data_IF_857900855469
#
_entry.id   IF_857900855469
#
_cell.length_a   1.000
_cell.length_b   1.000
_cell.length_c   1.000
_cell.angle_alpha   90.00
_cell.angle_beta   90.00
_cell.angle_gamma   90.00
#
_symmetry.space_group_name_H-M   'P 1'
#
loop_
_entity.id
_entity.type
_entity.pdbx_description
1 polymer ?
#
# COMPACT_ATOMS: atom_id res chain seq x y z
N UNK A 1 11.64 -25.39 12.75
CA UNK A 1 10.87 -24.72 11.47
C UNK A 1 10.42 -26.41 11.38
N UNK A 2 9.18 -26.71 11.54
CA UNK A 2 8.27 -27.64 10.92
C UNK A 2 8.09 -27.87 9.75
N UNK A 3 8.65 -28.76 8.99
CA UNK A 3 8.31 -28.93 7.29
C UNK A 3 7.00 -29.04 7.24
N UNK A 4 5.93 -28.60 6.97
CA UNK A 4 4.67 -28.59 6.26
C UNK A 4 5.08 -29.55 5.07
N UNK A 5 4.22 -30.73 5.31
CA UNK A 5 4.23 -31.89 4.04
C UNK A 5 4.11 -31.64 2.63
N UNK A 6 4.37 -32.07 1.63
CA UNK A 6 4.47 -31.58 0.26
C UNK A 6 2.51 -31.66 -0.67
N UNK A 7 1.52 -32.22 0.68
CA UNK A 7 -0.12 -32.04 0.06
C UNK A 7 -0.52 -31.05 0.37
N UNK A 8 0.26 -30.30 1.76
CA UNK A 8 -0.58 -29.07 1.77
C UNK A 8 -0.36 -27.88 1.71
N UNK A 9 0.78 -27.69 1.19
CA UNK A 9 1.54 -26.42 0.76
C UNK A 9 0.07 -25.21 -0.09
N UNK A 10 -0.33 -23.93 0.56
CA UNK A 10 -0.90 -23.54 -0.58
C UNK A 10 0.04 -23.32 -1.85
N UNK A 11 -1.65 -22.65 -2.33
CA UNK A 11 -1.14 -22.58 -4.02
C UNK A 11 -0.31 -21.89 -4.76
N UNK A 12 0.05 -20.69 -3.93
CA UNK A 12 0.80 -19.32 -4.13
C UNK A 12 2.70 -19.88 -4.37
N UNK A 13 2.78 -21.35 -3.41
CA UNK A 13 3.90 -22.01 -3.76
C UNK A 13 4.49 -22.67 -4.95
N UNK A 14 5.62 -22.04 -5.38
CA UNK A 14 5.92 -22.78 -6.28
C UNK A 14 6.70 -23.51 -7.32
N UNK A 15 6.85 -23.97 -5.68
CA UNK A 15 7.74 -25.15 -5.52
C UNK A 15 7.67 -26.33 -4.03
N UNK A 16 8.33 -27.35 -4.26
CA UNK A 16 8.37 -27.99 -2.71
C UNK A 16 9.21 -27.99 -2.01
N UNK A 17 10.50 -27.03 -2.24
CA UNK A 17 11.48 -26.72 -1.68
C UNK A 17 11.18 -25.56 -0.43
N UNK A 18 10.31 -24.65 -1.08
CA UNK A 18 9.79 -23.58 0.06
C UNK A 18 10.83 -22.15 -0.54
N UNK A 19 10.93 -21.99 -1.48
CA UNK A 19 12.04 -20.99 -2.19
C UNK A 19 11.36 -20.13 -3.43
N UNK A 20 10.56 -20.84 -4.10
CA UNK A 20 9.76 -19.59 -5.03
C UNK A 20 8.46 -19.96 -4.68
N UNK A 21 7.61 -18.63 -5.15
CA UNK A 21 6.50 -18.15 -5.44
C UNK A 21 5.93 -17.58 -6.88
N UNK A 22 4.19 -17.99 -7.02
CA UNK A 22 3.50 -17.81 -8.31
C UNK A 22 2.41 -17.28 -8.09
N UNK A 23 1.51 -16.56 -8.66
CA UNK A 23 0.54 -16.30 -8.65
C UNK A 23 -0.44 -17.77 -9.10
N UNK A 24 -1.68 -17.72 -8.14
CA UNK A 24 -2.66 -18.83 -8.35
C UNK A 24 -3.36 -19.04 -8.94
N UNK A 25 -3.85 -17.62 -9.24
CA UNK A 25 -5.13 -16.95 -10.14
C UNK A 25 -5.05 -17.15 -11.28
N UNK A 26 -5.64 -17.69 -12.35
CA UNK A 26 -5.99 -17.29 -13.99
C UNK A 26 -5.88 -15.99 -14.06
N UNK A 27 -6.51 -15.05 -13.44
CA UNK A 27 -6.06 -13.59 -13.88
C UNK A 27 -4.59 -12.73 -13.80
N UNK A 28 -3.05 -13.67 -13.57
CA UNK A 28 -2.03 -14.00 -13.39
C UNK A 28 -1.48 -14.39 -14.75
N UNK A 29 -2.63 -15.31 -15.71
CA UNK A 29 -1.77 -16.08 -16.70
C UNK A 29 -1.43 -15.05 -17.91
N UNK A 30 -0.14 -15.68 -18.29
CA UNK A 30 -0.43 -14.94 -20.14
C UNK A 30 -1.51 -14.31 -20.80
N UNK A 31 -1.57 -13.71 -21.54
CA UNK A 31 -2.96 -13.33 -22.55
C UNK A 31 -3.00 -14.30 -23.11
N UNK A 32 -4.62 -14.67 -23.55
CA UNK A 32 -4.63 -15.93 -24.26
C UNK A 32 -4.49 -14.97 -26.30
N UNK A 33 -4.56 -16.03 -26.63
CA UNK A 33 -4.33 -15.35 -27.76
C UNK A 33 -5.11 -14.56 -28.90
N UNK A 34 -6.53 -14.42 -28.33
CA UNK A 34 -7.30 -13.95 -28.41
C UNK A 34 -7.45 -12.04 -28.03
N UNK A 35 -6.53 -12.29 -26.95
CA UNK A 35 -6.32 -10.99 -26.44
C UNK A 35 -5.13 -10.11 -27.05
N UNK A 36 -4.25 -11.12 -27.39
CA UNK A 36 -2.91 -10.64 -27.84
C UNK A 36 -3.49 -10.07 -29.12
N UNK A 37 -4.39 -10.77 -29.69
CA UNK A 37 -4.41 -10.14 -31.54
C UNK A 37 -5.80 -8.80 -31.32
N UNK A 38 -5.63 -8.42 -29.95
CA UNK A 38 -6.24 -7.67 -29.94
C UNK A 38 -5.80 -6.33 -28.97
N UNK A 39 -4.38 -5.99 -29.36
CA UNK A 39 -3.63 -5.49 -28.79
C UNK A 39 -3.52 -4.96 -29.76
N UNK A 40 -3.38 -3.20 -29.71
CA UNK A 40 -2.84 -2.26 -30.29
C UNK A 40 -1.44 -1.80 -30.33
N UNK A 41 -0.96 -1.11 -31.49
CA UNK A 41 0.73 -0.83 -31.47
C UNK A 41 1.04 -0.11 -30.14
N UNK A 42 1.91 -0.46 -29.30
CA UNK A 42 1.83 0.41 -28.43
C UNK A 42 2.55 1.65 -27.98
N UNK A 43 2.75 2.56 -29.36
CA UNK A 43 3.03 3.63 -29.05
C UNK A 43 2.14 4.88 -30.06
N UNK A 44 2.19 5.62 -29.20
CA UNK A 44 1.47 6.76 -29.32
C UNK A 44 1.83 8.17 -29.23
N UNK A 45 1.24 9.18 -29.33
CA UNK A 45 1.68 10.50 -29.17
C UNK A 45 0.54 10.92 -27.38
N UNK A 46 0.87 11.63 -26.48
CA UNK A 46 0.29 12.12 -26.03
C UNK A 46 -0.84 13.16 -26.33
N UNK A 47 -2.05 13.18 -26.36
CA UNK A 47 -2.58 14.35 -26.31
C UNK A 47 -2.47 15.00 -25.34
N UNK A 48 -2.84 16.27 -25.15
CA UNK A 48 -3.33 17.53 -24.53
C UNK A 48 -3.96 17.09 -23.25
N UNK A 49 -3.60 16.76 -22.30
CA UNK A 49 -4.31 15.52 -21.16
C UNK A 49 -4.86 17.14 -19.81
N UNK A 50 -3.68 17.86 -20.31
CA UNK A 50 -3.84 19.38 -19.16
C UNK A 50 -4.60 20.48 -18.85
N UNK A 51 -6.11 19.82 -20.23
CA UNK A 51 -6.98 20.49 -20.05
C UNK A 51 -8.77 19.44 -20.08
N UNK A 52 -8.48 18.39 -19.24
CA UNK A 52 -8.59 17.37 -18.84
C UNK A 52 -9.50 17.95 -17.18
N UNK A 53 -10.60 17.68 -17.26
CA UNK A 53 -11.49 18.48 -15.38
C UNK A 53 -10.31 17.69 -14.58
N UNK A 54 -9.99 16.81 -14.77
CA UNK A 54 -9.28 15.47 -13.93
C UNK A 54 -8.29 15.84 -13.85
N UNK A 55 -7.26 16.68 -14.77
CA UNK A 55 -6.22 16.80 -14.90
C UNK A 55 -5.82 18.15 -13.75
N UNK A 56 -4.71 17.29 -13.03
CA UNK A 56 -4.11 18.48 -12.00
C UNK A 56 -2.81 18.03 -11.76
N UNK A 57 -1.77 19.14 -12.00
CA UNK A 57 -0.50 18.91 -11.10
C UNK A 57 -0.29 18.55 -9.46
N UNK A 58 0.64 17.58 -9.70
CA UNK A 58 0.71 17.13 -8.25
C UNK A 58 1.64 17.94 -7.76
N UNK A 59 1.97 18.59 -7.18
CA UNK A 59 2.47 19.42 -5.59
C UNK A 59 3.59 18.85 -5.13
N UNK A 60 4.07 18.92 -4.38
CA UNK A 60 5.42 18.29 -3.32
C UNK A 60 5.30 19.60 -2.27
N UNK A 61 4.31 19.16 -1.44
CA UNK A 61 3.86 20.07 -0.10
C UNK A 61 4.65 19.33 1.26
N UNK A 62 5.29 20.36 2.26
CA UNK A 62 5.84 20.05 3.40
C UNK A 62 5.31 19.11 4.47
N UNK A 63 4.71 18.23 4.52
CA UNK A 63 3.75 17.29 5.32
C UNK A 63 3.45 18.05 7.03
N UNK A 64 2.08 18.62 7.10
CA UNK A 64 1.33 18.52 8.12
C UNK A 64 0.90 17.56 9.04
N UNK A 65 0.79 16.33 8.76
CA UNK A 65 0.63 15.23 9.27
C UNK A 65 -0.99 15.49 9.45
N UNK A 66 -1.69 16.13 8.65
CA UNK A 66 -3.36 15.33 8.56
C UNK A 66 -3.83 17.15 9.19
N UNK A 67 -2.89 18.06 9.64
CA UNK A 67 -3.59 19.27 10.16
C UNK A 67 -4.62 19.70 9.73
N UNK A 68 -4.50 20.08 8.02
CA UNK A 68 -5.39 20.77 7.34
C UNK A 68 -6.74 19.71 7.13
N UNK A 69 -6.65 18.51 7.21
CA UNK A 69 -7.30 17.74 6.94
C UNK A 69 -8.31 17.61 7.84
N UNK A 70 -7.88 16.99 8.78
CA UNK A 70 -9.10 17.56 10.47
C UNK A 70 -9.61 18.71 10.45
N UNK A 71 -8.61 19.88 10.26
CA UNK A 71 -9.72 21.31 9.78
C UNK A 71 -10.88 21.19 9.05
N UNK A 72 -10.40 20.27 7.81
CA UNK A 72 -11.34 20.47 6.62
C UNK A 72 -12.72 20.43 6.93
N UNK A 73 -12.64 19.07 7.32
CA UNK A 73 -13.24 17.77 8.36
C UNK A 73 -13.64 17.88 9.38
N UNK A 74 -13.73 18.89 10.29
CA UNK A 74 -14.08 18.94 11.31
C UNK A 74 -13.78 18.09 12.54
N UNK A 75 -12.90 17.42 12.43
CA UNK A 75 -12.65 16.28 13.04
C UNK A 75 -11.81 16.45 14.02
N UNK A 76 -12.31 16.94 15.82
CA UNK A 76 -11.47 16.94 16.88
C UNK A 76 -10.62 15.25 17.42
N UNK A 77 -9.82 15.57 16.80
CA UNK A 77 -8.91 14.06 17.64
C UNK A 77 -9.07 13.66 19.09
N UNK A 78 -9.50 14.93 19.66
CA UNK A 78 -9.81 14.64 21.34
C UNK A 78 -11.23 14.17 21.78
N UNK A 79 -12.22 13.75 20.91
CA UNK A 79 -13.52 13.80 20.64
C UNK A 79 -14.07 12.17 19.70
N UNK A 80 -12.99 12.32 18.72
CA UNK A 80 -13.03 11.45 17.65
C UNK A 80 -12.30 10.47 17.78
N UNK A 81 -12.27 9.01 17.46
CA UNK A 81 -11.56 8.13 17.12
C UNK A 81 -11.01 8.41 15.25
N UNK A 82 -9.71 8.73 15.68
CA UNK A 82 -9.51 8.36 13.98
C UNK A 82 -8.23 7.90 13.89
N UNK A 83 -7.98 8.25 11.78
CA UNK A 83 -6.75 7.48 11.49
C UNK A 83 -6.41 8.62 10.26
N UNK A 84 -4.97 8.82 10.33
CA UNK A 84 -4.70 10.05 9.15
C UNK A 84 -3.46 8.92 8.20
N UNK A 85 -3.91 9.21 6.97
CA UNK A 85 -3.12 8.97 6.09
C UNK A 85 -2.00 10.00 5.63
N UNK A 86 -0.98 10.03 5.40
CA UNK A 86 0.37 10.75 4.28
C UNK A 86 0.67 10.27 3.38
N UNK A 87 0.77 10.63 2.13
CA UNK A 87 1.21 10.08 1.15
C UNK A 87 2.84 10.62 1.27
N UNK A 88 3.74 9.72 1.13
CA UNK A 88 5.17 10.50 0.84
C UNK A 88 5.15 9.99 -0.72
N UNK A 89 4.72 9.67 -1.48
CA UNK A 89 5.42 9.60 -3.06
C UNK A 89 5.33 8.28 -3.30
N UNK A 90 5.21 7.46 -4.46
CA UNK A 90 5.05 6.17 -5.25
C UNK A 90 3.97 5.63 -4.01
N UNK A 91 4.45 4.03 -3.99
CA UNK A 91 3.67 3.22 -2.70
C UNK A 91 3.84 4.02 -1.44
N UNK A 92 4.70 5.06 -0.88
CA UNK A 92 5.20 5.39 0.35
C UNK A 92 3.99 6.39 1.07
N UNK A 93 3.80 5.69 1.74
CA UNK A 93 2.69 6.40 3.05
C UNK A 93 2.87 6.05 4.91
N UNK A 94 2.63 7.76 5.17
CA UNK A 94 2.67 7.41 6.89
C UNK A 94 1.29 7.63 7.63
N UNK A 95 1.19 6.41 7.81
CA UNK A 95 -0.43 6.06 8.67
C UNK A 95 -0.08 6.47 10.36
N UNK A 96 -0.59 7.44 10.71
CA UNK A 96 -1.33 7.65 12.00
C UNK A 96 -2.61 7.57 12.71
N UNK A 97 -2.33 5.71 13.58
CA UNK A 97 -3.24 5.67 14.56
C UNK A 97 -3.62 6.59 15.33
N UNK A 98 -4.28 7.48 15.55
CA UNK A 98 -4.52 8.43 16.87
C UNK A 98 -4.68 8.00 18.24
N UNK A 99 -4.40 8.77 19.35
CA UNK A 99 -4.98 8.04 21.04
C UNK A 99 -6.42 7.30 20.92
N UNK A 100 -6.99 6.34 21.42
CA UNK A 100 -8.07 6.13 21.63
C UNK A 100 -8.72 7.54 22.80
N UNK A 101 -9.61 8.12 21.97
CA UNK A 101 -10.51 8.39 23.40
C UNK A 101 -11.09 8.06 24.67
N UNK A 102 -11.32 6.07 24.51
CA UNK A 102 -11.94 5.27 25.53
C UNK A 102 -10.72 5.33 26.70
N UNK A 103 -9.36 5.97 26.24
CA UNK A 103 -8.13 5.53 27.09
C UNK A 103 -8.02 6.41 28.32
N UNK A 104 -9.30 7.76 28.29
CA UNK A 104 -8.96 8.13 29.57
C UNK A 104 -7.99 9.24 29.63
N UNK A 105 -7.92 9.59 28.71
CA UNK A 105 -6.99 11.03 28.52
C UNK A 105 -5.83 11.16 29.30
N UNK A 106 -5.29 9.75 29.41
CA UNK A 106 -3.69 10.02 30.32
C UNK A 106 -2.31 8.65 29.78
N UNK A 107 -2.87 8.11 28.99
CA UNK A 107 -1.74 7.17 28.77
C UNK A 107 -1.24 6.59 27.20
N UNK A 108 -2.52 6.92 26.01
CA UNK A 108 -2.14 6.56 24.78
C UNK A 108 -1.48 7.52 23.50
N UNK A 109 -0.32 6.89 23.32
CA UNK A 109 0.27 7.76 22.54
C UNK A 109 -0.18 7.42 21.03
N UNK A 110 0.26 8.32 19.88
CA UNK A 110 0.07 7.98 18.53
C UNK A 110 0.77 6.74 17.64
N UNK A 111 -0.11 5.64 17.10
CA UNK A 111 1.23 5.02 16.66
C UNK A 111 1.55 5.63 15.09
N UNK A 112 2.47 4.99 14.71
CA UNK A 112 3.07 5.18 12.85
C UNK A 112 3.75 4.49 12.26
N UNK A 113 2.74 3.71 11.28
CA UNK A 113 2.87 3.01 10.45
C UNK A 113 3.42 3.50 9.28
N UNK A 114 4.43 2.62 8.72
CA UNK A 114 5.26 3.71 7.40
C UNK A 114 4.75 2.15 6.40
N UNK A 115 4.27 2.39 5.30
CA UNK A 115 4.21 1.67 4.37
C UNK A 115 4.88 2.17 2.53
N UNK A 116 5.97 0.57 2.63
CA UNK A 116 6.32 0.71 1.42
C UNK A 116 7.43 2.00 1.00
N UNK A 117 8.43 2.66 2.09
CA UNK A 117 9.19 3.72 2.16
C UNK A 117 10.00 3.60 1.23
N UNK A 118 10.40 5.08 0.12
CA UNK A 118 11.29 4.91 -0.67
C UNK A 118 11.33 6.61 -0.49
N UNK A 119 12.45 6.70 0.11
CA UNK A 119 13.46 8.27 0.31
C UNK A 119 14.02 8.66 -0.39
N UNK A 120 14.91 7.96 -1.13
CA UNK A 120 16.20 7.69 -2.19
C UNK A 120 15.60 8.65 -3.35
N UNK A 121 16.36 9.32 -4.23
CA UNK A 121 16.22 10.00 -5.21
C UNK A 121 16.36 8.50 -6.48
N UNK A 122 16.68 7.71 -6.20
CA UNK A 122 16.22 7.07 -7.60
C UNK A 122 16.00 5.75 -6.74
N UNK A 123 15.47 4.88 -7.82
CA UNK A 123 14.48 2.90 -6.99
C UNK A 123 15.88 2.28 -8.04
N UNK A 124 17.05 1.98 -7.28
CA UNK A 124 17.94 0.94 -7.52
C UNK A 124 18.81 0.04 -7.06
N UNK A 125 19.66 -0.93 -7.31
CA UNK A 125 21.08 -1.46 -6.92
C UNK A 125 22.05 -0.59 -5.86
N UNK A 126 22.00 0.83 -6.78
CA UNK A 126 23.08 1.96 -6.35
C UNK A 126 22.15 3.23 -5.98
N UNK A 127 22.95 4.08 -5.56
CA UNK A 127 22.37 5.07 -5.67
C UNK A 127 22.71 6.27 -6.94
N UNK A 128 22.90 5.68 -8.27
CA UNK A 128 23.07 5.95 -9.33
C UNK A 128 22.28 5.18 -10.39
N UNK A 129 22.07 4.34 -9.93
CA UNK A 129 21.03 3.12 -11.16
C UNK A 129 19.76 2.93 -10.74
N UNK A 130 19.12 2.63 -11.57
CA UNK A 130 17.49 2.76 -11.83
C UNK A 130 16.99 4.16 -12.02
N UNK A 131 15.15 4.10 -12.00
CA UNK A 131 15.06 5.64 -12.59
C UNK A 131 15.04 6.26 -11.45
N UNK A 132 14.84 7.37 -11.68
CA UNK A 132 14.99 8.72 -11.00
C UNK A 132 13.51 9.21 -10.53
N UNK A 133 13.55 9.62 -9.07
CA UNK A 133 12.01 10.13 -8.77
C UNK A 133 12.12 11.49 -10.10
N UNK A 134 10.83 12.00 -10.48
CA UNK A 134 10.42 13.21 -11.35
C UNK A 134 9.92 14.65 -10.11
N UNK A 135 9.31 13.87 -8.80
CA UNK A 135 9.22 14.83 -7.90
C UNK A 135 9.89 14.09 -6.52
N UNK A 136 10.71 15.68 -6.25
CA UNK A 136 11.22 14.91 -4.73
C UNK A 136 10.82 14.51 -3.39
N UNK A 137 11.15 14.21 -2.78
CA UNK A 137 11.09 13.41 -1.18
C UNK A 137 9.83 14.54 -0.34
N UNK A 138 8.70 14.87 0.09
CA UNK A 138 8.43 15.76 0.81
C UNK A 138 9.12 16.01 2.30
N UNK A 139 9.55 15.27 2.76
CA UNK A 139 10.39 15.37 3.79
C UNK A 139 11.21 14.02 4.08
N UNK A 140 12.36 14.06 4.75
CA UNK A 140 13.31 13.45 5.74
C UNK A 140 12.80 12.25 6.09
N UNK A 141 13.53 11.20 6.20
CA UNK A 141 13.63 10.30 7.79
C UNK A 141 13.39 10.73 8.83
N UNK A 142 13.78 11.54 8.97
CA UNK A 142 14.47 12.46 10.42
C UNK A 142 13.47 13.63 11.07
N UNK A 143 12.11 13.94 9.92
CA UNK A 143 11.44 14.90 9.99
C UNK A 143 9.82 14.23 10.12
N UNK A 144 10.12 12.44 10.19
CA UNK A 144 8.86 11.61 10.55
C UNK A 144 8.50 11.90 12.07
N UNK A 145 7.43 11.91 12.61
CA UNK A 145 6.75 12.33 13.95
C UNK A 145 6.98 10.61 14.88
N UNK A 146 7.15 9.62 14.09
CA UNK A 146 7.37 8.48 14.81
C UNK A 146 7.46 7.39 13.33
N UNK A 147 7.59 6.68 14.03
CA UNK A 147 7.74 5.40 12.96
C UNK A 147 7.70 4.32 13.97
N UNK A 148 6.73 3.36 14.45
CA UNK A 148 6.35 2.10 15.32
C UNK A 148 6.58 0.87 14.45
N UNK A 149 5.91 0.83 13.27
CA UNK A 149 6.25 -0.09 12.36
C UNK A 149 6.56 0.32 10.97
N UNK A 150 6.99 -0.60 9.69
CA UNK A 150 7.50 -0.69 8.86
C UNK A 150 6.61 -1.79 8.03
N UNK A 151 5.84 -1.50 6.99
CA UNK A 151 5.30 -2.50 6.32
C UNK A 151 6.24 -2.43 4.55
N UNK A 152 6.46 -3.83 4.70
CA UNK A 152 7.20 -4.19 3.17
C UNK A 152 6.33 -5.07 2.63
N UNK A 153 5.51 -4.23 1.16
CA UNK A 153 4.96 -5.31 0.67
C UNK A 153 5.77 -6.25 -0.64
N UNK A 154 6.39 -6.12 -1.05
CA UNK A 154 7.86 -6.55 -2.02
C UNK A 154 9.09 -6.20 -2.15
N UNK A 155 9.93 -7.15 -2.90
CA UNK A 155 11.15 -6.75 -2.71
C UNK A 155 11.76 -5.78 -3.89
N UNK A 156 11.20 -5.29 -4.71
CA UNK A 156 11.40 -4.33 -6.11
C UNK A 156 12.09 -2.86 -5.39
N UNK A 157 13.13 -2.06 -5.77
CA UNK A 157 13.85 -1.23 -5.60
C UNK A 157 13.02 -0.08 -5.11
N UNK A 158 11.86 -0.05 -5.77
CA UNK A 158 11.13 1.35 -5.60
C UNK A 158 10.31 0.97 -4.24
N UNK A 159 10.11 -0.37 -3.61
CA UNK A 159 9.22 -0.60 -1.95
C UNK A 159 9.97 -0.86 -0.97
N UNK A 160 11.36 -1.69 -1.75
CA UNK A 160 12.61 -2.28 -0.48
C UNK A 160 13.66 -0.81 -0.61
N UNK A 161 14.52 -0.37 -0.25
CA UNK A 161 14.85 0.85 -0.84
C UNK A 161 16.49 0.82 0.68
N UNK A 162 17.60 0.35 -0.01
CA UNK A 162 18.27 0.41 1.12
C UNK A 162 18.67 1.23 2.14
N UNK A 163 19.12 2.45 1.21
CA UNK A 163 19.02 3.78 2.16
C UNK A 163 18.21 4.02 3.41
N UNK A 164 17.01 4.21 2.79
CA UNK A 164 15.84 4.25 3.45
C UNK A 164 15.42 3.42 4.38
N UNK A 165 15.66 2.32 4.31
CA UNK A 165 15.94 1.35 5.26
C UNK A 165 16.99 1.56 6.49
N UNK A 166 18.14 1.68 6.22
CA UNK A 166 19.49 2.15 6.93
C UNK A 166 19.00 3.34 7.44
N UNK A 167 18.57 4.34 6.93
CA UNK A 167 18.27 6.06 7.97
C UNK A 167 16.81 5.13 8.99
N UNK A 168 16.10 4.20 8.95
CA UNK A 168 15.08 4.14 9.55
C UNK A 168 15.54 3.80 10.52
N UNK A 169 16.57 2.56 10.73
CA UNK A 169 17.56 1.75 11.27
C UNK A 169 18.16 2.64 12.19
N UNK A 170 18.47 3.53 11.49
CA UNK A 170 19.01 4.68 12.88
C UNK A 170 18.65 5.55 13.64
N UNK A 171 17.34 6.21 12.47
CA UNK A 171 16.76 7.15 13.03
C UNK A 171 15.56 6.72 14.46
N UNK A 172 14.88 5.40 14.26
CA UNK A 172 13.82 4.86 15.07
C UNK A 172 14.17 3.23 15.21
N UNK A 173 15.33 3.24 15.97
CA UNK A 173 16.28 2.16 16.19
C UNK A 173 15.24 0.91 16.28
N UNK A 174 13.71 0.95 17.27
CA UNK A 174 12.82 0.30 17.70
C UNK A 174 12.42 -0.43 16.78
N UNK A 175 11.77 0.28 15.87
CA UNK A 175 10.87 -0.28 14.90
C UNK A 175 10.90 -1.76 14.45
N UNK A 176 9.57 -1.79 14.81
CA UNK A 176 9.30 -3.47 13.89
C UNK A 176 8.80 -2.91 12.58
N UNK A 177 9.42 -4.44 12.02
CA UNK A 177 9.01 -4.60 10.01
C UNK A 177 8.41 -6.05 9.82
N UNK A 178 7.32 -5.95 9.09
CA UNK A 178 6.77 -6.69 8.73
C UNK A 178 6.63 -7.06 7.61
N UNK A 179 7.18 -7.77 6.88
CA UNK A 179 7.77 -8.36 5.73
C UNK A 179 7.10 -10.06 5.17
N UNK A 180 6.72 -10.16 4.32
CA UNK A 180 6.51 -11.34 3.27
C UNK A 180 7.74 -12.17 3.01
N UNK A 181 7.80 -13.50 2.98
CA UNK A 181 7.93 -14.36 3.13
C UNK A 181 9.54 -14.58 2.44
N UNK A 182 10.65 -14.58 2.32
CA UNK A 182 12.06 -14.46 2.01
C UNK A 182 12.53 -13.07 1.81
N UNK A 183 12.16 -11.93 2.22
CA UNK A 183 12.56 -11.16 2.52
C UNK A 183 13.26 -10.66 4.09
N UNK A 184 13.33 -11.33 4.73
CA UNK A 184 13.85 -11.11 6.27
C UNK A 184 15.38 -11.21 6.29
N UNK A 185 15.76 -12.03 5.49
CA UNK A 185 16.90 -12.55 5.59
C UNK A 185 17.38 -11.12 5.18
N UNK A 186 17.51 -10.50 4.11
CA UNK A 186 18.00 -9.43 3.61
C UNK A 186 17.55 -8.39 4.07
N UNK A 187 16.87 -7.69 5.08
CA UNK A 187 16.44 -7.18 6.16
C UNK A 187 17.92 -6.87 7.18
N UNK A 188 18.17 -8.31 7.92
CA UNK A 188 19.19 -8.35 8.73
C UNK A 188 20.65 -8.57 8.29
N UNK A 189 20.74 -8.69 6.76
CA UNK A 189 21.91 -8.42 6.42
C UNK A 189 22.05 -7.16 6.30
N UNK A 190 21.03 -5.96 5.96
CA UNK A 190 21.36 -4.58 6.19
C UNK A 190 21.60 -4.01 7.06
N UNK A 191 21.21 -4.63 8.38
CA UNK A 191 21.54 -4.47 9.85
C UNK A 191 20.59 -4.15 10.66
N UNK A 192 19.00 -4.95 10.14
CA UNK A 192 17.56 -4.67 11.27
C UNK A 192 18.04 -5.18 11.81
N UNK A 193 18.03 -6.01 13.54
CA UNK A 193 17.74 -6.91 14.37
C UNK A 193 16.63 -8.06 13.81
N UNK A 194 17.31 -9.13 14.02
CA UNK A 194 16.42 -9.96 13.71
C UNK A 194 14.98 -10.49 14.33
N UNK A 195 15.02 -10.16 15.65
CA UNK A 195 13.99 -10.06 16.31
C UNK A 195 12.85 -8.73 16.47
N UNK A 196 13.43 -7.70 15.61
CA UNK A 196 12.25 -6.80 14.88
C UNK A 196 11.60 -6.76 13.47
N UNK A 197 11.81 -8.00 12.98
CA UNK A 197 11.60 -8.77 11.54
C UNK A 197 10.59 -9.83 11.83
N UNK A 198 9.18 -9.39 11.50
CA UNK A 198 8.05 -10.76 11.37
C UNK A 198 8.10 -11.02 9.90
N UNK A 199 8.35 -12.26 9.46
CA UNK A 199 8.31 -12.59 8.17
C UNK A 199 7.00 -13.47 8.23
N UNK A 200 6.33 -13.12 7.42
CA UNK A 200 4.68 -13.75 6.84
C UNK A 200 4.29 -14.40 6.04
N UNK A 201 3.86 -15.19 5.70
CA UNK A 201 3.09 -15.51 5.15
C UNK A 201 1.76 -15.52 4.34
N UNK A 202 0.93 -15.67 3.11
CA UNK A 202 -0.36 -14.69 2.67
C UNK A 202 -1.26 -15.48 4.35
N UNK A 203 -2.22 -14.87 4.78
CA UNK A 203 -3.44 -14.87 5.73
C UNK A 203 -2.19 -14.83 7.36
N UNK A 204 -0.82 -15.25 7.33
CA UNK A 204 -0.61 -15.07 8.15
C UNK A 204 -1.08 -13.83 9.20
N UNK A 205 -1.25 -14.04 10.93
CA UNK A 205 -1.66 -12.89 11.44
C UNK A 205 -0.61 -12.56 12.74
N UNK A 206 -0.08 -11.81 13.19
CA UNK A 206 -0.06 -11.00 14.32
C UNK A 206 -0.82 -10.21 15.22
N UNK A 207 -1.03 -10.55 16.22
CA UNK A 207 -1.73 -9.89 17.19
C UNK A 207 -0.86 -9.43 18.21
N UNK A 208 -0.47 -8.11 19.10
CA UNK A 208 0.06 -8.00 19.91
C UNK A 208 -0.16 -6.09 20.13
N UNK A 209 0.58 -5.27 20.84
CA UNK A 209 0.67 -3.91 20.87
C UNK A 209 1.77 -3.23 20.94
N UNK A 210 1.85 -1.73 20.36
CA UNK A 210 2.87 -1.45 20.49
C UNK A 210 3.65 -0.69 21.60
N UNK A 211 3.97 -1.01 22.58
CA UNK A 211 4.59 -0.83 23.54
C UNK A 211 6.02 -0.29 23.88
N UNK A 212 6.64 0.71 23.85
CA UNK A 212 8.40 1.44 24.01
C UNK A 212 8.66 1.17 22.45
N UNK A 213 7.82 1.49 21.30
CA UNK A 213 8.32 1.53 20.05
C UNK A 213 8.60 -0.39 19.66
N UNK A 214 8.00 -1.61 20.58
CA UNK A 214 8.20 -2.32 20.09
C UNK A 214 7.20 -2.66 19.95
N UNK A 215 7.00 -4.23 18.86
CA UNK A 215 5.68 -4.69 19.18
C UNK A 215 5.82 -6.22 19.66
N UNK A 216 5.22 -5.89 20.75
CA UNK A 216 4.88 -6.87 21.78
C UNK A 216 3.47 -8.02 21.90
N UNK A 217 3.29 -9.65 21.59
CA UNK A 217 2.35 -10.41 21.63
C UNK A 217 1.71 -9.89 23.05
N UNK A 218 0.22 -10.07 22.33
CA UNK A 218 -0.42 -10.04 23.37
C UNK A 218 -0.39 -11.15 24.48
N UNK A 219 0.48 -10.86 25.85
CA UNK A 219 0.00 -12.64 26.73
C UNK A 219 -1.40 -12.69 27.55
N UNK A 220 -1.92 -13.59 27.72
CA UNK A 220 -3.47 -13.65 28.43
C UNK A 220 -2.62 -13.19 30.08
N UNK A 221 -3.56 -11.63 30.03
CA UNK A 221 -3.66 -11.18 31.93
C UNK A 221 -2.94 -9.70 31.59
N UNK A 222 -2.53 -9.29 30.47
CA UNK A 222 -2.59 -7.77 30.36
C UNK A 222 -3.87 -6.65 30.16
N UNK A 223 -3.65 -6.12 31.27
CA UNK A 223 -4.58 -4.39 31.23
C UNK A 223 -5.23 -4.12 30.42
N UNK A 224 -6.30 -3.24 30.71
CA UNK A 224 -6.68 -2.45 29.52
C UNK A 224 -6.12 -2.01 28.69
N UNK A 225 -6.77 -1.44 27.55
CA UNK A 225 -5.62 -1.23 26.44
C UNK A 225 -5.92 -1.33 24.80
N UNK A 226 -5.26 -1.35 23.72
CA UNK A 226 -4.93 -1.61 22.15
C UNK A 226 -4.15 -2.35 22.07
N UNK A 227 -5.42 -3.45 21.17
CA UNK A 227 -4.25 -4.20 20.30
C UNK A 227 -4.20 -4.19 18.77
N UNK A 228 -3.10 -4.72 18.19
CA UNK A 228 -3.40 -4.31 16.54
C UNK A 228 -3.20 -6.11 16.28
N UNK A 229 -3.71 -5.66 15.10
CA UNK A 229 -4.24 -7.14 13.94
C UNK A 229 -3.60 -6.92 13.38
N UNK A 230 -1.86 -7.44 12.87
CA UNK A 230 -1.06 -7.51 11.39
C UNK A 230 -1.59 -8.41 10.73
N UNK A 231 -2.14 -8.45 9.54
CA UNK A 231 -2.41 -9.97 8.33
C UNK A 231 -1.83 -9.48 6.93
N UNK A 232 -0.94 -10.33 6.61
CA UNK A 232 -0.07 -10.57 5.70
C UNK A 232 -0.68 -10.85 4.44
N UNK A 233 -1.69 -10.15 2.88
CA UNK A 233 -3.01 -10.01 2.98
C UNK A 233 -1.65 -10.82 0.95
N UNK A 234 -2.80 -11.39 0.12
CA UNK A 234 -2.67 -11.45 -0.65
C UNK A 234 -2.60 -10.50 -1.83
N UNK A 235 -1.38 -10.60 -2.66
CA UNK A 235 -1.41 -9.65 -4.32
C UNK A 235 -1.01 -10.21 -5.19
N UNK A 236 -1.44 -10.19 -6.23
CA UNK A 236 -1.44 -10.24 -7.80
C UNK A 236 -0.01 -9.78 -8.19
N UNK A 237 1.22 -9.89 -7.99
CA UNK A 237 2.74 -9.10 -8.47
C UNK A 237 3.49 -10.75 -8.53
N UNK A 238 4.67 -9.92 -8.69
CA UNK A 238 5.74 -10.72 -9.00
C UNK A 238 6.86 -10.29 -7.45
N UNK A 239 8.38 -10.51 -7.65
CA UNK A 239 9.30 -10.31 -7.10
C UNK A 239 10.60 -10.33 -7.84
N UNK A 240 11.70 -9.63 -7.16
CA UNK A 240 12.91 -10.26 -8.10
C UNK A 240 13.83 -8.24 -7.82
N UNK A 241 15.17 -8.47 -7.28
CA UNK A 241 15.91 -7.08 -7.35
C UNK A 241 17.38 -7.86 -8.39
N UNK A 242 17.26 -8.36 -9.66
CA UNK A 242 18.33 -9.00 -10.01
C UNK A 242 17.15 -10.18 -11.48
N UNK A 243 18.19 -10.18 -12.29
CA UNK A 243 17.62 -10.76 -13.06
C UNK A 243 17.31 -12.31 -13.15
N UNK A 244 17.75 -12.90 -11.49
CA UNK A 244 17.99 -14.16 -11.29
C UNK A 244 17.43 -14.29 -10.28
N UNK A 245 16.57 -13.77 -9.83
CA UNK A 245 16.16 -14.31 -8.43
C UNK A 245 14.11 -13.88 -8.54
N UNK A 246 14.07 -14.01 -9.38
CA UNK A 246 12.73 -13.67 -9.74
C UNK A 246 11.49 -15.18 -9.48
N UNK A 247 10.51 -13.97 -8.20
CA UNK A 247 10.06 -14.80 -7.25
C UNK A 247 10.30 -15.95 -6.38
N UNK A 248 11.90 -15.17 -6.22
CA UNK A 248 12.50 -16.40 -4.83
C UNK A 248 11.74 -15.97 -3.75
N UNK A 249 11.37 -14.64 -3.77
CA UNK A 249 10.42 -13.91 -2.00
C UNK A 249 9.29 -13.64 -2.58
N UNK A 250 8.02 -13.57 -1.40
CA UNK A 250 6.99 -13.66 -1.17
C UNK A 250 6.37 -11.67 -1.64
N UNK A 251 5.37 -11.58 -2.29
CA UNK A 251 5.12 -10.04 -2.64
C UNK A 251 3.39 -10.33 -1.60
N UNK A 252 3.16 -9.16 -0.80
CA UNK A 252 1.56 -9.18 -0.47
C UNK A 252 0.91 -7.84 -0.84
N UNK A 253 -0.04 -7.66 -0.02
CA UNK A 253 -0.56 -6.35 0.72
C UNK A 253 -0.64 -6.91 2.06
N UNK A 254 -0.81 -5.69 2.99
CA UNK A 254 -0.98 -5.48 4.39
C UNK A 254 -2.65 -4.86 4.91
N UNK A 255 -3.03 -5.68 5.94
CA UNK A 255 -4.24 -5.15 6.34
C UNK A 255 -3.91 -4.93 8.07
N UNK A 256 -4.76 -3.95 8.28
CA UNK A 256 -3.86 -3.51 9.66
C UNK A 256 -5.07 -2.79 10.75
N UNK A 257 -5.79 -4.23 12.11
CA UNK A 257 -6.60 -3.68 12.79
C UNK A 257 -6.32 -2.90 14.05
N UNK A 258 -7.35 -2.40 14.05
CA UNK A 258 -7.01 -1.84 15.62
C UNK A 258 -7.99 -2.25 16.56
N UNK A 259 -7.91 -2.67 17.71
CA UNK A 259 -9.17 -2.89 18.48
C UNK A 259 -9.12 -2.46 19.88
N UNK A 260 -9.75 -2.25 20.56
CA UNK A 260 -10.01 -2.15 22.04
C UNK A 260 -10.25 -3.04 23.00
N UNK A 261 -9.13 -2.99 24.00
CA UNK A 261 -9.73 -4.64 24.85
C UNK A 261 -10.52 -3.45 25.77
N UNK A 262 -11.66 -3.96 26.10
CA UNK A 262 -13.12 -3.90 27.34
C UNK A 262 -12.03 -4.64 28.92
N UNK A 263 -11.70 -3.80 29.92
CA UNK A 263 -11.89 -4.49 31.02
C UNK A 263 -12.65 -5.34 31.52
N UNK A 264 -14.28 -5.36 30.92
CA UNK A 264 -14.84 -6.15 31.86
C UNK A 264 -15.34 -7.07 30.92
N UNK A 265 -14.90 -7.78 30.15
CA UNK A 265 -15.30 -8.90 29.75
C UNK A 265 -14.49 -9.17 27.92
N UNK A 266 -13.00 -9.55 28.20
CA UNK A 266 -12.14 -10.54 27.40
C UNK A 266 -12.80 -10.94 25.89
N UNK A 267 -13.93 -11.50 25.91
CA UNK A 267 -14.57 -11.81 25.05
C UNK A 267 -15.00 -10.80 23.86
N UNK A 268 -15.16 -9.42 24.13
CA UNK A 268 -15.97 -8.29 23.40
C UNK A 268 -14.82 -7.73 23.20
N UNK A 269 -13.89 -7.67 22.00
CA UNK A 269 -13.01 -6.51 21.45
C UNK A 269 -13.46 -5.58 20.33
N UNK A 270 -13.60 -4.46 20.77
CA UNK A 270 -14.25 -3.34 19.32
C UNK A 270 -13.17 -3.29 18.26
N UNK A 271 -13.71 -3.42 16.95
CA UNK A 271 -12.32 -2.69 16.37
C UNK A 271 -12.58 -1.20 15.92
N UNK A 272 -11.75 -0.61 16.19
CA UNK A 272 -11.21 0.77 16.42
C UNK A 272 -10.42 1.21 15.46
N UNK A 273 -10.75 0.87 13.97
CA UNK A 273 -9.90 1.65 12.47
C UNK A 273 -9.09 0.16 11.81
N UNK A 274 -9.09 0.35 10.92
CA UNK A 274 -8.86 -0.82 9.55
C UNK A 274 -8.06 0.05 8.27
N UNK A 275 -7.29 -0.29 8.20
CA UNK A 275 -6.16 0.36 7.12
C UNK A 275 -5.89 -0.98 6.12
N UNK A 276 -5.97 -0.66 5.05
CA UNK A 276 -5.17 -1.70 3.69
C UNK A 276 -4.18 -0.66 3.05
N UNK A 277 -3.11 -1.64 2.81
CA UNK A 277 -2.21 -1.38 1.77
C UNK A 277 -2.15 -2.51 1.03
N UNK A 278 -2.22 -2.14 -0.25
CA UNK A 278 -2.09 -3.33 -1.41
C UNK A 278 -1.09 -3.75 -1.50
N UNK A 279 -0.48 -2.83 -1.61
CA UNK A 279 1.01 -2.85 -2.31
C UNK A 279 1.03 -2.81 -3.63
N UNK A 280 1.83 -3.27 -4.26
CA UNK A 280 1.65 -3.39 -5.90
C UNK A 280 0.55 -4.84 -6.35
N UNK A 281 0.34 -4.70 -7.14
CA UNK A 281 -0.53 -5.52 -7.10
C UNK A 281 -1.33 -5.38 -9.06
N UNK A 282 -1.94 -6.14 -9.79
CA UNK A 282 -2.71 -6.58 -10.75
C UNK A 282 -3.99 -6.85 -10.17
N UNK A 283 -5.08 -6.73 -10.77
CA UNK A 283 -6.28 -7.19 -10.57
C UNK A 283 -7.07 -8.28 -11.92
N UNK A 284 -6.29 -8.26 -13.28
CA UNK A 284 -7.32 -8.80 -14.18
C UNK A 284 -6.07 -9.13 -14.95
N UNK A 285 -5.91 -10.21 -16.06
CA UNK A 285 -4.89 -10.03 -17.00
C UNK A 285 -4.59 -9.02 -18.03
N UNK A 286 -5.50 -8.73 -18.34
CA UNK A 286 -5.57 -7.27 -19.36
C UNK A 286 -7.25 -6.78 -18.98
N UNK A 287 -6.83 -5.50 -19.55
CA UNK A 287 -7.75 -4.55 -19.56
C UNK A 287 -9.09 -4.60 -19.92
N UNK A 288 -9.15 -5.47 -20.64
CA UNK A 288 -10.22 -6.39 -21.48
C UNK A 288 -10.73 -7.52 -20.59
N UNK A 289 -9.90 -8.22 -20.24
CA UNK A 289 -10.23 -8.85 -19.66
C UNK A 289 -11.52 -9.07 -18.17
N UNK A 290 -12.48 -9.99 -18.54
CA UNK A 290 -13.44 -10.43 -17.57
C UNK A 290 -13.33 -11.42 -16.38
N UNK A 291 -12.20 -11.64 -16.49
CA UNK A 291 -11.58 -12.70 -15.52
C UNK A 291 -10.48 -11.72 -14.91
N UNK A 292 -11.14 -11.49 -13.22
CA UNK A 292 -10.36 -11.09 -11.83
C UNK A 292 -9.85 -11.77 -10.96
N UNK A 293 -9.10 -11.06 -10.29
CA UNK A 293 -8.55 -11.88 -8.92
C UNK A 293 -8.79 -12.04 -8.54
N UNK A 294 -9.28 -13.34 -7.80
CA UNK A 294 -10.81 -13.21 -6.41
C UNK A 294 -10.11 -12.60 -4.69
N UNK A 295 -8.86 -12.73 -4.86
CA UNK A 295 -8.17 -12.22 -3.54
C UNK A 295 -8.67 -11.06 -2.59
N UNK A 296 -9.18 -10.17 -3.70
CA UNK A 296 -9.76 -9.05 -3.09
C UNK A 296 -10.65 -8.86 -2.32
N UNK A 297 -11.86 -9.75 -3.06
CA UNK A 297 -12.96 -10.02 -2.65
C UNK A 297 -13.45 -10.98 -1.44
N UNK A 298 -11.80 -11.74 -0.99
CA UNK A 298 -11.67 -12.73 -0.43
C UNK A 298 -11.66 -12.13 1.08
N UNK A 299 -10.59 -10.56 0.66
CA UNK A 299 -10.03 -9.54 0.98
C UNK A 299 -10.91 -9.01 2.70
N UNK A 300 -11.99 -8.08 1.49
CA UNK A 300 -13.01 -7.56 1.58
C UNK A 300 -14.33 -8.55 2.28
N UNK A 301 -14.28 -9.74 2.14
CA UNK A 301 -15.18 -10.55 3.21
C UNK A 301 -14.13 -11.12 4.30
N UNK A 302 -13.28 -11.17 4.25
CA UNK A 302 -12.64 -12.05 5.57
C UNK A 302 -12.63 -10.25 6.94
N UNK A 303 -12.17 -9.18 6.00
CA UNK A 303 -11.72 -8.08 7.35
C UNK A 303 -13.15 -6.97 7.18
N UNK A 304 -14.00 -7.35 6.47
CA UNK A 304 -15.65 -6.59 6.51
C UNK A 304 -15.03 -5.27 6.23
N UNK A 305 -14.57 -4.86 5.40
CA UNK A 305 -13.69 -3.28 4.74
C UNK A 305 -12.86 -2.83 5.36
N UNK A 306 -12.29 -1.49 5.08
CA UNK A 306 -11.19 -0.56 5.71
C UNK A 306 -11.71 0.68 5.80
N UNK A 307 -11.49 1.47 6.95
CA UNK A 307 -11.84 2.89 6.65
C UNK A 307 -10.46 4.01 5.83
N UNK A 308 -9.78 3.19 5.84
CA UNK A 308 -8.29 3.84 4.67
C UNK A 308 -7.94 2.64 3.90
N UNK A 309 -7.58 3.08 3.19
CA UNK A 309 -6.96 1.74 1.63
C UNK A 309 -5.97 2.79 1.25
N UNK A 310 -4.74 2.78 1.06
CA UNK A 310 -3.95 2.84 -0.25
C UNK A 310 -3.20 1.48 -1.26
N UNK A 311 -4.46 2.29 -2.53
CA UNK A 311 -4.36 1.21 -3.53
C UNK A 311 -3.37 2.03 -4.65
N UNK A 312 -2.52 1.04 -5.52
CA UNK A 312 -1.67 1.43 -6.58
C UNK A 312 -2.55 2.03 -7.95
N UNK A 313 -2.83 3.00 -8.50
CA UNK A 313 -3.27 3.76 -9.65
C UNK A 313 -2.12 3.96 -11.05
N UNK A 314 -1.51 2.66 -11.27
CA UNK A 314 -0.34 2.99 -11.97
C UNK A 314 0.23 1.68 -12.35
N UNK A 315 -0.06 1.07 -13.93
CA UNK A 315 0.69 0.46 -14.35
C UNK A 315 1.87 -0.07 -14.95
N UNK A 316 2.52 1.13 -14.62
CA UNK A 316 3.75 0.83 -15.02
C UNK A 316 4.63 1.48 -15.88
N UNK A 317 5.56 2.15 -16.45
CA UNK A 317 6.15 2.75 -17.24
C UNK A 317 7.72 2.56 -16.93
N UNK A 318 8.43 1.50 -17.04
CA UNK A 318 9.73 1.16 -16.28
C UNK A 318 10.69 2.05 -17.69
N UNK A 319 10.39 2.65 -18.60
CA UNK A 319 11.02 3.08 -19.33
C UNK A 319 10.62 4.98 -19.26
N UNK A 320 11.11 5.74 -18.36
CA UNK A 320 10.91 6.77 -17.88
C UNK A 320 11.66 7.41 -19.31
N UNK A 321 12.79 6.70 -19.90
CA UNK A 321 13.63 7.27 -21.32
C UNK A 321 12.86 7.78 -22.61
N UNK A 322 11.58 6.60 -22.49
CA UNK A 322 10.67 7.08 -23.31
C UNK A 322 9.42 8.00 -23.36
N UNK A 323 8.49 8.04 -22.03
CA UNK A 323 8.08 8.99 -21.74
C UNK A 323 8.98 10.35 -21.77
N UNK A 324 9.81 10.47 -21.74
CA UNK A 324 11.15 11.61 -21.47
C UNK A 324 11.15 12.02 -23.06
N UNK A 325 11.27 11.69 -23.96
CA UNK A 325 10.90 11.42 -25.29
C UNK A 325 9.78 11.66 -26.35
N UNK A 326 8.64 12.22 -25.07
CA UNK A 326 7.23 12.50 -25.41
C UNK A 326 6.34 11.57 -26.18
N UNK A 327 6.63 10.18 -26.19
CA UNK A 327 6.51 9.19 -26.79
C UNK A 327 5.44 8.48 -25.25
N UNK A 328 4.30 8.31 -25.95
CA UNK A 328 3.27 7.90 -25.09
C UNK A 328 3.26 6.15 -25.22
N UNK A 329 3.73 5.23 -24.10
CA UNK A 329 3.17 4.06 -24.09
C UNK A 329 2.01 3.28 -23.85
N UNK A 330 0.86 2.88 -25.04
CA UNK A 330 -0.30 2.77 -24.73
C UNK A 330 -0.23 1.72 -23.87
N UNK A 331 -0.82 2.00 -22.45
CA UNK A 331 -0.62 1.17 -21.53
C UNK A 331 -2.17 0.15 -21.75
N UNK A 332 -2.71 0.63 -22.54
CA UNK A 332 -4.01 -0.54 -22.23
C UNK A 332 -3.53 -1.84 -22.52
N UNK A 333 -2.42 -1.97 -22.87
CA UNK A 333 -1.60 -2.96 -24.36
C UNK A 333 -0.58 -4.11 -23.37
N UNK A 334 -0.28 -2.99 -22.04
CA UNK A 334 0.53 -3.95 -20.53
C UNK A 334 -0.13 -4.90 -20.23
N UNK A 335 0.48 -5.84 -19.74
CA UNK A 335 -0.49 -7.09 -18.98
C UNK A 335 -1.08 -6.73 -17.52
N UNK A 336 -1.98 -6.23 -17.39
CA UNK A 336 -2.37 -5.65 -16.22
C UNK A 336 -2.68 -6.95 -15.08
N UNK A 337 -1.53 -8.05 -15.03
CA UNK A 337 -1.86 -9.14 -14.61
C UNK A 337 -0.99 -8.81 -13.20
N UNK A 338 0.39 -7.55 -13.02
CA UNK A 338 0.98 -7.40 -12.41
C UNK A 338 1.03 -6.02 -11.62
N UNK A 339 0.30 -5.23 -12.67
CA UNK A 339 0.06 -3.92 -12.22
C UNK A 339 -1.74 -3.36 -12.71
N UNK A 340 -2.52 -3.21 -11.40
CA UNK A 340 -3.56 -3.12 -11.80
C UNK A 340 -3.57 -1.82 -12.50
N UNK A 341 -4.92 -1.56 -13.40
CA UNK A 341 -5.33 0.00 -14.19
C UNK A 341 -5.63 1.07 -12.43
N UNK A 342 -5.55 2.37 -12.88
CA UNK A 342 -6.35 2.94 -12.62
C UNK A 342 -7.74 2.69 -12.67
N UNK A 343 -9.04 2.45 -13.55
CA UNK A 343 -9.88 1.69 -13.35
C UNK A 343 -10.29 0.51 -12.75
N UNK A 344 -9.63 -0.05 -12.78
CA UNK A 344 -9.16 -1.74 -11.22
C UNK A 344 -8.60 -1.08 -10.10
N UNK A 345 -8.22 -0.41 -10.08
CA UNK A 345 -8.48 0.35 -8.26
C UNK A 345 -9.48 0.63 -8.13
N UNK A 346 -10.36 1.12 -8.91
CA UNK A 346 -11.38 1.37 -8.26
C UNK A 346 -12.67 -0.18 -8.27
N UNK A 347 -12.21 -1.19 -9.13
CA UNK A 347 -12.67 -2.22 -8.06
C UNK A 347 -12.02 -2.75 -7.00
N UNK A 348 -11.16 -2.90 -6.93
CA UNK A 348 -10.08 -3.15 -5.84
C UNK A 348 -11.05 -2.47 -4.56
N UNK A 349 -11.40 -0.97 -4.58
CA UNK A 349 -11.96 -0.55 -3.52
C UNK A 349 -13.64 -1.06 -3.53
N UNK A 350 -13.91 -1.60 -4.14
CA UNK A 350 -15.46 -1.81 -3.52
C UNK A 350 -15.16 -3.45 -3.27
N UNK A 351 -14.28 -3.81 -3.91
CA UNK A 351 -14.12 -5.87 -3.68
C UNK A 351 -13.52 -5.59 -2.07
N UNK A 352 -12.28 -5.08 -2.12
CA UNK A 352 -12.14 -4.65 -0.55
C UNK A 352 -13.11 -4.06 0.77
N UNK A 353 -13.97 -3.57 -0.11
CA UNK A 353 -15.53 -3.13 0.96
C UNK A 353 -14.45 -1.22 1.34
N UNK A 354 -13.40 -0.74 0.54
CA UNK A 354 -12.78 0.22 1.25
C UNK A 354 -14.00 1.49 1.32
N UNK A 355 -14.12 2.36 2.86
CA UNK A 355 -14.60 3.33 2.78
C UNK A 355 -14.11 4.78 2.37
N UNK A 356 -12.59 4.64 2.41
CA UNK A 356 -11.89 5.66 2.18
C UNK A 356 -10.65 5.54 0.82
N UNK A 357 -10.38 6.02 -0.19
CA UNK A 357 -8.74 5.14 -0.64
C UNK A 357 -7.96 6.59 -1.40
N UNK A 358 -7.07 6.29 -0.90
CA UNK A 358 -5.85 7.17 -1.28
C UNK A 358 -4.82 6.13 -2.35
N UNK A 359 -5.19 7.06 -3.47
CA UNK A 359 -4.54 6.29 -4.94
C UNK A 359 -2.64 6.47 -4.64
N UNK A 360 -2.02 5.51 -4.79
CA UNK A 360 -0.50 5.33 -4.69
C UNK A 360 0.03 4.80 -5.85
N UNK A 361 1.51 4.30 -6.06
CA UNK A 361 2.30 4.16 -6.75
C UNK A 361 2.37 4.96 -8.31
N UNK A 362 2.07 5.99 -8.25
CA UNK A 362 2.08 6.93 -9.43
C UNK A 362 2.45 8.28 -9.13
N UNK A 363 2.94 9.26 -9.96
CA UNK A 363 3.37 10.52 -9.96
C UNK A 363 4.43 10.91 -8.83
N UNK A 364 5.38 9.77 -9.01
CA UNK A 364 6.90 9.88 -8.33
C UNK A 364 7.90 9.72 -9.05
N UNK A 365 7.44 8.27 -9.67
CA UNK A 365 9.09 7.60 -10.90
C UNK A 365 8.33 7.64 -12.08
N UNK A 366 8.49 8.73 -12.73
CA UNK A 366 7.58 8.97 -14.18
C UNK A 366 8.20 10.04 -14.97
N UNK A 367 8.36 9.46 -15.97
CA UNK A 367 9.19 10.26 -17.57
C UNK A 367 8.53 11.61 -17.81
N UNK A 368 7.32 11.98 -17.59
CA UNK A 368 6.61 13.15 -17.86
C UNK A 368 5.13 13.29 -16.85
N UNK A 369 4.64 14.47 -16.69
CA UNK A 369 3.72 14.87 -16.00
C UNK A 369 2.75 14.66 -16.84
N UNK A 370 2.47 13.91 -17.52
CA UNK A 370 1.30 13.56 -19.00
C UNK A 370 0.83 12.03 -17.93
N UNK A 371 2.14 11.12 -17.54
CA UNK A 371 1.44 9.93 -17.19
C UNK A 371 1.05 10.20 -15.37
N UNK A 372 1.05 10.78 -14.79
CA UNK A 372 0.28 11.47 -13.92
C UNK A 372 -1.04 11.85 -14.09
N UNK A 373 -1.29 12.64 -15.10
CA UNK A 373 -2.58 12.86 -15.71
C UNK A 373 -3.55 11.86 -16.30
N UNK A 374 -2.84 11.20 -17.31
CA UNK A 374 -3.68 10.09 -17.46
C UNK A 374 -3.66 9.06 -16.61
N UNK A 375 -3.04 8.37 -15.49
CA UNK A 375 -3.62 7.74 -14.05
C UNK A 375 -4.48 8.49 -13.28
N UNK A 376 -4.94 9.75 -13.14
CA UNK A 376 -5.35 10.62 -12.43
C UNK A 376 -6.75 10.55 -13.31
N UNK A 377 -6.93 11.20 -14.34
CA UNK A 377 -7.84 11.14 -15.45
C UNK A 377 -8.23 9.62 -15.35
N UNK A 378 -8.31 8.68 -15.29
CA UNK A 378 -8.78 7.44 -15.58
C UNK A 378 -9.37 6.70 -14.36
N UNK A 379 -8.50 7.17 -13.45
CA UNK A 379 -9.04 6.76 -12.10
C UNK A 379 -10.10 7.48 -11.51
N UNK A 380 -9.84 9.09 -11.35
CA UNK A 380 -11.87 10.00 -11.51
C UNK A 380 -12.38 9.63 -12.40
N UNK A 381 -11.99 9.15 -13.49
CA UNK A 381 -13.55 8.98 -14.44
C UNK A 381 -14.23 7.41 -14.10
N UNK A 382 -13.32 6.50 -13.54
CA UNK A 382 -13.47 5.26 -12.84
C UNK A 382 -14.64 5.45 -11.97
N UNK A 383 -14.16 6.44 -11.10
CA UNK A 383 -14.65 6.87 -9.58
C UNK A 383 -16.17 7.47 -9.57
N UNK A 384 -16.43 8.41 -10.91
CA UNK A 384 -17.03 9.21 -10.77
C UNK A 384 -18.53 8.16 -11.83
N UNK A 385 -18.18 7.45 -12.43
CA UNK A 385 -18.65 6.45 -13.41
C UNK A 385 -19.49 5.26 -12.17
N UNK A 386 -18.84 5.31 -10.78
CA UNK A 386 -18.84 3.87 -10.01
C UNK A 386 -19.76 4.77 -8.76
N UNK A 387 -20.05 5.87 -8.87
CA UNK A 387 -20.60 6.88 -7.98
C UNK A 387 -20.36 7.30 -6.34
N UNK A 388 -18.79 6.88 -6.68
CA UNK A 388 -17.32 6.96 -5.60
C UNK A 388 -17.35 8.69 -5.43
N UNK A 389 -17.58 8.91 -4.48
CA UNK A 389 -17.52 10.62 -3.83
C UNK A 389 -16.07 10.33 -3.90
N UNK A 390 -15.47 12.08 -4.05
CA UNK A 390 -13.97 11.98 -4.09
C UNK A 390 -13.32 12.45 -3.04
N UNK A 391 -11.85 12.10 -2.62
CA UNK A 391 -11.20 12.77 -1.33
C UNK A 391 -11.82 13.40 -0.70
N UNK A 392 -11.66 15.13 -1.48
CA UNK A 392 -11.56 16.34 -1.16
C UNK A 392 -13.40 17.00 -1.69
N UNK A 393 -13.91 16.19 -1.80
CA UNK A 393 -15.38 16.40 -1.85
C UNK A 393 -16.26 15.92 -1.08
N UNK A 394 -16.92 16.30 0.06
CA UNK A 394 -18.11 16.39 0.84
C UNK A 394 -18.71 15.11 2.09
N UNK A 395 -19.66 14.94 1.85
CA UNK A 395 -19.46 13.77 2.96
C UNK A 395 -19.53 12.07 2.35
N UNK A 396 -19.39 11.17 2.77
CA UNK A 396 -19.02 9.86 1.98
C UNK A 396 -20.09 9.61 1.87
N UNK A 397 -20.65 9.41 0.10
CA UNK A 397 -21.43 8.13 -0.28
C UNK A 397 -21.77 7.16 0.21
N UNK A 398 -22.77 6.29 -0.24
CA UNK A 398 -22.71 4.97 -0.35
C UNK A 398 -21.49 3.79 -0.60
N UNK A 399 -20.80 4.39 -2.02
CA UNK A 399 -19.89 3.71 -2.37
C UNK A 399 -18.38 4.12 -1.83
N UNK A 400 -18.48 5.32 -0.54
CA UNK A 400 -17.27 5.31 -0.24
C UNK A 400 -16.95 6.68 -1.11
N UNK A 401 -15.27 7.15 -0.80
CA UNK A 401 -15.06 7.96 -1.20
C UNK A 401 -13.61 7.50 -2.19
N UNK A 402 -12.87 8.14 -3.17
CA UNK A 402 -11.76 8.04 -3.79
C UNK A 402 -10.96 8.88 -4.48
N UNK A 403 -9.95 9.26 -4.22
CA UNK A 403 -8.99 10.29 -4.79
C UNK A 403 -7.65 10.30 -4.65
N UNK A 404 -7.37 11.37 -5.25
CA UNK A 404 -5.37 11.47 -4.96
C UNK A 404 -4.87 12.54 -4.24
N UNK A 405 -3.57 12.52 -3.76
CA UNK A 405 -3.16 13.63 -3.07
C UNK A 405 -2.67 14.55 -3.50
N UNK A 406 -1.40 15.55 -2.63
CA UNK A 406 -0.13 16.16 -3.34
C UNK A 406 0.73 14.95 -2.62
N UNK A 407 1.91 14.98 -3.01
CA UNK A 407 2.92 14.38 -2.06
C UNK A 407 3.24 15.77 -0.55
N UNK A 408 2.94 14.80 0.07
CA UNK A 408 3.31 15.39 1.78
C UNK A 408 2.24 15.41 1.74
N UNK A 409 0.69 15.56 0.72
CA UNK A 409 -0.38 15.60 1.47
C UNK A 409 -1.02 14.57 2.68
N UNK A 410 -2.06 14.91 3.00
CA UNK A 410 -2.53 14.14 4.24
C UNK A 410 -4.23 13.70 3.92
N UNK A 411 -4.84 12.67 4.45
CA UNK A 411 -5.83 12.64 4.56
C UNK A 411 -6.61 11.90 5.78
N UNK A 412 -7.59 12.79 6.71
CA UNK A 412 -7.72 12.44 7.82
C UNK A 412 -9.28 11.30 7.89
N UNK A 413 -9.62 10.65 8.58
CA UNK A 413 -10.89 9.59 8.51
C UNK A 413 -11.53 9.59 9.84
N UNK A 414 -12.56 9.54 9.89
CA UNK A 414 -13.10 8.86 11.66
C UNK A 414 -13.47 7.42 11.46
N UNK A 415 -13.08 6.57 12.41
CA UNK A 415 -12.99 5.12 12.21
C UNK A 415 -14.23 4.69 13.20
N UNK A 416 -15.04 3.72 12.22
CA UNK A 416 -15.77 2.99 13.10
C UNK A 416 -17.38 3.58 13.02
N UNK A 417 -17.56 4.70 11.82
CA UNK A 417 -19.16 5.41 11.41
C UNK A 417 -19.27 4.59 10.57
#
# INVERSE_FOLDING_TARGET
>A
MFRKSSKDRPSHWANNAGTAFKNPWPSANPPTWSETFQLSFPFGLYPTLDKHSHARKIDVVEPDWGQASLKAQDIDKGAKDCVIGTWLGHAGALVEFTPLISSGGGKERSVYLLLDPIFSERAGPTAYTGPSRFKKSPCQISDLPGCDAVFISHNHYDHLDLATVTAITKNFPQTTWFVPLGNKKWLINTGVDAKQVHEMDWWDSKEGHFASGTFESVTQGGSAGTTFKITCTPAQHNSGRSGLDGGSTLWSGWAIERFAISTNDSSNSLRKGAIYHAGDTGYRRTTKSSVTCPAFQEIGNKFNGFDLSFVPIWRGGSLSFISYMGLRLSHHDIPSALHCSPADAVEIHKDVKSRNTVGVHFGTFIGSENESYDAMIEFCDASDKAGIVRLVDGEAGTNGRAGTLDLGGSFAVIVGE
#
